data_IF_403775378252
#
_entry.id   IF_403775378252
#
_cell.length_a   1.000
_cell.length_b   1.000
_cell.length_c   1.000
_cell.angle_alpha   90.00
_cell.angle_beta   90.00
_cell.angle_gamma   90.00
#
_symmetry.space_group_name_H-M   'P 1'
#
loop_
_entity.id
_entity.type
_entity.pdbx_description
1 polymer ?
#
# COMPACT_ATOMS: atom_id res chain seq x y z
N UNK A 1 0.65 -7.63 16.23
CA UNK A 1 0.60 -6.28 14.75
C UNK A 1 0.98 -6.58 13.74
N UNK A 2 2.12 -7.79 13.19
CA UNK A 2 2.15 -8.00 12.03
C UNK A 2 1.03 -8.72 11.12
N UNK A 3 0.66 -9.48 12.32
CA UNK A 3 -1.05 -10.08 11.32
C UNK A 3 -1.66 -9.12 10.91
N UNK A 4 -1.90 -7.89 11.97
CA UNK A 4 -3.01 -7.05 11.13
C UNK A 4 -2.44 -6.09 10.27
N UNK A 5 -0.85 -5.79 9.62
CA UNK A 5 -0.57 -5.43 8.32
C UNK A 5 -0.40 -7.04 7.60
N UNK A 6 -0.72 -7.88 7.93
CA UNK A 6 -0.53 -8.93 6.74
C UNK A 6 1.12 -9.30 6.16
N UNK A 7 1.86 -9.08 7.39
CA UNK A 7 3.26 -9.21 7.18
C UNK A 7 4.04 -10.45 8.17
N UNK A 8 2.93 -10.84 8.87
CA UNK A 8 3.39 -12.06 10.11
C UNK A 8 3.96 -13.64 9.03
N UNK A 9 3.37 -13.93 8.08
CA UNK A 9 3.52 -14.97 6.94
C UNK A 9 5.43 -14.76 6.57
N UNK A 10 5.20 -13.06 6.08
CA UNK A 10 6.90 -13.17 5.48
C UNK A 10 8.31 -12.99 6.54
N UNK A 11 7.49 -12.78 7.30
CA UNK A 11 8.35 -12.78 8.95
C UNK A 11 8.75 -14.39 9.25
N UNK A 12 7.51 -15.22 9.16
CA UNK A 12 7.63 -16.54 9.49
C UNK A 12 8.62 -17.54 8.62
N UNK A 13 8.50 -16.89 7.45
CA UNK A 13 9.85 -17.38 6.18
C UNK A 13 10.72 -16.82 6.31
N UNK A 14 11.24 -15.92 7.53
CA UNK A 14 12.78 -15.37 7.16
C UNK A 14 13.46 -16.14 8.21
N UNK A 15 14.67 -16.54 8.02
CA UNK A 15 15.64 -17.17 8.73
C UNK A 15 15.91 -17.46 9.85
N UNK A 16 15.78 -15.78 10.53
CA UNK A 16 15.82 -15.64 11.98
C UNK A 16 14.10 -15.54 12.71
N UNK A 17 13.26 -15.21 11.62
CA UNK A 17 12.04 -14.55 11.94
C UNK A 17 12.25 -13.58 12.54
N UNK A 18 11.47 -13.24 13.86
CA UNK A 18 11.18 -11.96 14.60
C UNK A 18 12.78 -11.45 15.16
N UNK A 19 13.54 -11.95 14.63
CA UNK A 19 15.00 -11.66 14.82
C UNK A 19 15.55 -11.41 13.96
N UNK A 20 14.95 -11.35 12.99
CA UNK A 20 16.00 -11.28 11.90
C UNK A 20 16.14 -9.73 11.57
N UNK A 21 17.29 -9.29 11.11
CA UNK A 21 18.25 -7.72 11.34
C UNK A 21 17.97 -7.29 10.19
N UNK A 22 16.80 -6.07 9.77
CA UNK A 22 16.31 -5.72 8.71
C UNK A 22 17.14 -4.42 8.57
N UNK A 23 17.19 -3.83 7.12
CA UNK A 23 17.90 -2.63 6.83
C UNK A 23 19.75 -2.66 6.75
N UNK A 24 20.38 -1.97 7.38
CA UNK A 24 22.05 -1.23 7.21
C UNK A 24 22.78 -2.96 8.06
N UNK A 25 23.08 -3.32 6.79
CA UNK A 25 23.35 -4.81 7.81
C UNK A 25 22.68 -5.96 8.22
N UNK A 26 21.81 -6.11 7.38
CA UNK A 26 20.45 -7.05 7.67
C UNK A 26 19.75 -7.56 5.98
N UNK A 27 18.92 -7.96 6.17
CA UNK A 27 17.91 -7.91 4.92
C UNK A 27 17.13 -6.89 4.14
N UNK A 28 17.02 -6.53 3.37
CA UNK A 28 16.54 -5.34 2.33
C UNK A 28 14.91 -6.10 2.18
N UNK A 29 14.43 -5.22 2.66
CA UNK A 29 12.37 -4.82 2.50
C UNK A 29 12.68 -4.48 1.55
N UNK A 30 11.80 -4.63 0.71
CA UNK A 30 10.78 -4.58 -0.55
C UNK A 30 9.87 -3.15 -0.10
N UNK A 31 9.40 -2.13 -0.87
CA UNK A 31 8.92 -1.26 -0.07
C UNK A 31 7.35 -1.19 0.58
N UNK A 32 6.56 -2.22 -0.19
CA UNK A 32 5.76 -2.72 0.64
C UNK A 32 5.85 -3.67 1.74
N UNK A 33 7.05 -4.17 2.38
CA UNK A 33 7.54 -4.84 3.23
C UNK A 33 8.03 -3.65 4.08
N UNK A 34 8.81 -3.05 3.97
CA UNK A 34 9.06 -1.66 4.99
C UNK A 34 7.97 -0.68 5.08
N UNK A 35 6.77 -0.59 4.82
CA UNK A 35 5.60 -0.14 4.75
C UNK A 35 4.92 -0.43 5.57
N UNK A 36 4.40 -1.85 5.58
CA UNK A 36 3.71 -2.88 6.81
C UNK A 36 4.77 -2.55 7.74
N UNK A 37 5.74 -2.86 8.26
CA UNK A 37 6.63 -3.16 9.23
C UNK A 37 6.76 -2.05 10.15
N UNK A 38 6.78 -0.63 9.31
CA UNK A 38 6.48 0.85 9.74
C UNK A 38 5.19 1.36 10.58
N UNK A 39 4.51 0.44 9.84
CA UNK A 39 2.54 0.52 10.04
C UNK A 39 2.41 -0.16 10.98
N UNK A 40 3.05 -1.67 11.73
CA UNK A 40 3.10 -1.80 12.43
C UNK A 40 3.78 -1.57 13.48
N UNK A 41 5.14 -1.25 13.51
CA UNK A 41 5.70 -0.25 14.95
C UNK A 41 4.68 0.99 15.28
N UNK A 42 4.13 1.87 14.35
CA UNK A 42 3.34 2.51 15.02
C UNK A 42 2.05 2.33 15.64
N UNK A 43 1.29 1.03 15.07
CA UNK A 43 0.30 0.58 16.06
C UNK A 43 0.68 -0.03 17.54
N UNK A 44 1.93 -0.36 17.28
CA UNK A 44 2.25 -1.11 18.78
C UNK A 44 2.21 -0.55 19.74
N UNK A 45 2.45 1.10 19.54
CA UNK A 45 2.20 2.69 20.59
C UNK A 45 0.95 2.74 20.25
N UNK A 46 -0.19 2.33 21.45
CA UNK A 46 -1.35 2.78 21.63
C UNK A 46 -1.43 4.26 21.41
N UNK A 47 -1.75 5.28 20.99
CA UNK A 47 -2.48 6.88 20.94
C UNK A 47 -3.71 6.69 20.20
N UNK A 48 -4.13 7.92 21.28
CA UNK A 48 -5.33 7.71 20.96
C UNK A 48 -5.95 8.68 19.82
N UNK A 49 -5.17 9.21 19.11
CA UNK A 49 -4.87 9.77 17.70
C UNK A 49 -3.97 9.21 16.77
N UNK A 50 -4.50 8.38 15.64
CA UNK A 50 -3.23 8.07 14.56
C UNK A 50 -3.09 8.99 12.96
N UNK A 51 -2.06 9.41 13.50
CA UNK A 51 -2.09 10.38 11.79
C UNK A 51 -1.87 9.38 10.56
N UNK A 52 -2.08 9.04 9.31
CA UNK A 52 -1.37 8.21 8.50
C UNK A 52 -0.86 9.11 7.69
N UNK A 53 -0.08 9.16 6.71
CA UNK A 53 0.09 9.71 5.46
C UNK A 53 0.65 8.91 3.88
N UNK A 54 -0.71 8.62 3.78
CA UNK A 54 -0.38 7.81 2.04
C UNK A 54 0.25 6.32 2.78
N UNK A 55 -0.27 5.60 3.88
CA UNK A 55 0.02 4.11 4.66
C UNK A 55 0.36 2.97 4.07
N UNK A 56 -0.14 3.30 2.62
CA UNK A 56 -0.87 2.08 1.67
C UNK A 56 -0.18 2.29 0.12
N UNK A 57 0.62 3.51 -0.01
CA UNK A 57 1.02 3.40 -1.36
C UNK A 57 2.18 2.65 -1.91
N UNK A 58 2.56 1.83 -1.35
CA UNK A 58 3.39 0.43 -1.74
C UNK A 58 2.48 -0.82 -1.65
N UNK A 59 1.26 -0.75 -1.45
CA UNK A 59 0.56 -2.21 -1.38
C UNK A 59 -0.15 -2.47 -2.65
N UNK A 60 -0.26 -3.71 -2.81
CA UNK A 60 -1.19 -4.12 -3.75
C UNK A 60 -2.91 -3.47 -3.28
N UNK A 61 -3.21 -3.59 -4.40
CA UNK A 61 -5.48 -2.90 -3.71
C UNK A 61 -5.62 -4.26 -2.56
N UNK A 62 -5.48 -5.74 -2.76
CA UNK A 62 -6.19 -6.75 -1.68
C UNK A 62 -5.23 -6.49 0.07
N UNK A 63 -4.15 -6.35 -0.27
CA UNK A 63 -3.40 -6.30 0.89
C UNK A 63 -3.69 -5.18 1.39
N UNK A 64 -3.59 -3.98 1.05
CA UNK A 64 -4.03 -2.60 1.16
C UNK A 64 -5.65 -2.57 1.64
N UNK A 65 -6.41 -3.39 1.55
CA UNK A 65 -8.24 -3.10 1.75
C UNK A 65 -8.53 -4.63 3.31
N UNK A 66 -7.33 -5.19 3.16
CA UNK A 66 -7.24 -6.30 4.35
C UNK A 66 -6.84 -5.30 5.38
N UNK A 67 -5.76 -4.81 5.09
CA UNK A 67 -4.57 -4.25 6.22
C UNK A 67 -5.56 -2.64 6.61
N UNK A 68 -6.16 -2.07 6.03
CA UNK A 68 -7.03 -0.86 6.19
C UNK A 68 -8.18 -1.60 7.26
N UNK A 69 -9.20 -2.74 6.55
CA UNK A 69 -10.12 -3.71 7.54
C UNK A 69 -9.59 -3.55 8.66
N UNK A 70 -8.61 -4.48 9.17
CA UNK A 70 -7.86 -4.23 10.27
C UNK A 70 -7.42 -3.11 11.30
N UNK A 71 -6.78 -2.51 10.32
CA UNK A 71 -7.02 -0.78 11.01
C UNK A 71 -7.75 -0.32 11.77
N UNK A 72 -8.73 -0.58 10.70
CA UNK A 72 -10.23 -0.56 11.92
C UNK A 72 -10.60 -0.81 13.06
N UNK A 73 -10.31 -2.30 12.99
CA UNK A 73 -10.49 -2.94 14.03
C UNK A 73 -10.13 -2.53 15.30
N UNK A 74 -8.81 -2.20 15.00
CA UNK A 74 -7.71 -2.05 15.73
C UNK A 74 -7.70 -0.37 16.82
N UNK A 75 -8.41 -0.36 15.84
CA UNK A 75 -8.26 1.58 16.44
C UNK A 75 -9.71 1.89 16.76
N UNK A 76 -10.74 1.12 16.68
CA UNK A 76 -12.17 1.33 17.20
C UNK A 76 -12.51 2.62 18.04
N UNK A 77 -11.65 2.26 19.17
CA UNK A 77 -11.90 3.45 20.24
C UNK A 77 -10.82 4.82 20.16
N UNK A 78 -9.85 5.01 19.09
CA UNK A 78 -9.81 5.90 19.07
C UNK A 78 -10.16 6.61 17.62
N UNK A 79 -8.83 8.07 17.29
CA UNK A 79 -9.48 8.97 16.46
C UNK A 79 -8.08 8.31 15.20
N UNK A 80 -8.64 8.11 13.93
CA UNK A 80 -7.37 7.34 12.88
C UNK A 80 -7.93 8.71 11.75
N UNK A 81 -6.81 9.85 11.30
CA UNK A 81 -6.74 10.78 10.11
C UNK A 81 -5.97 10.25 8.82
N UNK A 82 -6.53 9.48 8.23
CA UNK A 82 -5.87 9.31 6.64
C UNK A 82 -5.83 10.24 5.92
N UNK A 83 -4.31 10.49 5.58
CA UNK A 83 -3.80 11.10 4.16
C UNK A 83 -3.77 9.97 3.04
N UNK A 84 -4.93 10.53 2.01
CA UNK A 84 -4.66 9.57 0.80
C UNK A 84 -5.59 9.88 -0.29
N UNK A 85 -4.48 9.73 -1.39
CA UNK A 85 -4.91 9.96 -2.98
C UNK A 85 -6.15 8.77 -3.08
N UNK A 86 -6.15 7.85 -2.11
CA UNK A 86 -7.34 6.30 -2.84
C UNK A 86 -8.21 6.89 -2.17
N UNK A 87 -9.10 7.65 -3.45
CA UNK A 87 -10.49 7.70 -2.78
C UNK A 87 -11.55 6.90 -2.53
N UNK A 88 -11.40 5.38 -3.20
CA UNK A 88 -11.93 4.29 -2.86
C UNK A 88 -12.56 3.57 -1.44
N UNK A 89 -11.00 4.27 -0.13
CA UNK A 89 -11.76 4.10 1.32
C UNK A 89 -12.44 5.12 1.60
N UNK A 90 -12.83 6.01 0.86
CA UNK A 90 -13.19 7.25 1.95
C UNK A 90 -15.15 6.72 2.01
N UNK A 91 -15.49 6.07 1.28
CA UNK A 91 -16.96 5.46 1.79
C UNK A 91 -16.90 5.44 3.04
N UNK A 92 -15.71 4.51 3.77
CA UNK A 92 -16.06 3.64 4.62
C UNK A 92 -15.21 4.77 6.14
N UNK A 93 -14.91 5.92 5.67
CA UNK A 93 -14.23 6.88 6.85
C UNK A 93 -15.69 7.27 7.39
N UNK A 94 -15.88 7.77 8.81
CA UNK A 94 -16.84 8.16 9.37
C UNK A 94 -16.78 9.82 8.58
N UNK A 95 -16.01 10.43 7.86
CA UNK A 95 -15.98 11.79 7.92
C UNK A 95 -15.05 11.87 6.71
N UNK A 96 -15.53 12.85 5.45
CA UNK A 96 -14.23 12.95 4.81
C UNK A 96 -13.88 14.70 5.17
N UNK A 97 -12.18 15.16 5.02
CA UNK A 97 -11.97 16.61 5.23
C UNK A 97 -11.47 16.80 3.78
N UNK A 98 -12.42 17.29 2.56
CA UNK A 98 -11.65 17.73 1.28
C UNK A 98 -11.29 19.56 1.61
N UNK A 99 -9.99 19.65 1.11
CA UNK A 99 -8.74 20.45 0.82
C UNK A 99 -8.94 21.17 -0.34
N UNK A 100 -9.48 22.25 -0.94
CA UNK A 100 -9.35 23.05 -2.21
C UNK A 100 -9.49 24.67 -2.11
N UNK A 101 -8.81 24.92 -2.81
CA UNK A 101 -8.05 26.60 -2.65
C UNK A 101 -8.34 27.59 -1.43
N UNK A 102 -7.44 26.91 -0.40
CA UNK A 102 -7.17 26.94 0.76
C UNK A 102 -8.95 27.00 2.11
N UNK A 103 -10.01 26.74 0.90
CA UNK A 103 -11.03 26.30 1.89
C UNK A 103 -10.70 24.77 1.98
N UNK A 104 -11.59 24.40 3.48
CA UNK A 104 -12.02 22.72 4.22
C UNK A 104 -13.87 22.54 4.26
N UNK A 105 -14.01 21.62 3.29
CA UNK A 105 -15.01 21.14 3.41
C UNK A 105 -15.19 19.64 3.89
N UNK A 106 -16.06 19.87 4.99
CA UNK A 106 -16.46 18.57 5.75
C UNK A 106 -17.57 17.99 5.81
N UNK A 107 -17.26 16.48 5.82
CA UNK A 107 -18.56 15.73 5.93
C UNK A 107 -18.71 14.36 5.73
N UNK A 108 -20.03 13.65 5.40
CA UNK A 108 -19.70 12.35 4.55
C UNK A 108 -18.95 12.09 3.58
N UNK A 109 -18.33 11.16 3.13
CA UNK A 109 -18.26 10.97 1.56
C UNK A 109 -19.30 11.33 0.65
N UNK A 110 -20.43 10.97 0.71
CA UNK A 110 -21.65 11.19 0.16
C UNK A 110 -22.16 12.79 0.11
N UNK A 111 -22.04 13.41 1.06
CA UNK A 111 -22.17 14.90 1.58
C UNK A 111 -20.93 15.47 0.37
N UNK A 112 -19.90 15.14 0.46
CA UNK A 112 -18.49 15.73 0.04
C UNK A 112 -18.73 15.06 -1.70
N UNK A 113 -19.19 14.02 -2.27
CA UNK A 113 -19.70 14.09 -3.71
C UNK A 113 -20.57 15.04 -3.78
N UNK A 114 -21.60 15.30 -3.42
CA UNK A 114 -22.56 16.36 -3.65
C UNK A 114 -22.25 18.11 -4.08
N UNK A 115 -21.35 17.80 -2.27
CA UNK A 115 -21.08 19.28 -2.56
C UNK A 115 -19.74 20.22 -2.90
N UNK A 116 -18.80 18.91 -3.34
CA UNK A 116 -17.27 19.30 -3.57
C UNK A 116 -17.31 18.65 -5.57
N UNK A 117 -17.56 19.19 -6.58
CA UNK A 117 -17.61 18.28 -8.06
C UNK A 117 -16.46 17.91 -8.68
N UNK A 118 -14.96 18.62 -7.83
CA UNK A 118 -13.59 18.09 -7.91
C UNK A 118 -13.61 17.01 -7.53
N UNK A 119 -14.05 16.89 -6.13
CA UNK A 119 -13.79 15.18 -5.21
C UNK A 119 -15.00 14.48 -6.07
N UNK A 120 -15.62 14.56 -6.34
CA UNK A 120 -16.34 13.71 -7.31
C UNK A 120 -15.88 13.17 -8.64
N UNK A 121 -15.40 14.49 -9.50
CA UNK A 121 -14.82 13.83 -10.73
C UNK A 121 -13.38 12.79 -10.13
N UNK A 122 -13.06 12.96 -9.70
CA UNK A 122 -11.61 12.20 -9.32
C UNK A 122 -12.18 10.71 -8.50
N UNK A 123 -13.11 10.67 -7.45
CA UNK A 123 -13.71 9.63 -7.38
C UNK A 123 -14.10 8.97 -8.23
N UNK A 124 -14.91 9.35 -9.52
CA UNK A 124 -15.08 8.66 -10.64
C UNK A 124 -14.37 8.35 -11.41
N UNK A 125 -12.88 9.53 -11.92
CA UNK A 125 -11.90 8.78 -12.49
C UNK A 125 -11.32 7.36 -12.06
N UNK A 126 -11.09 7.20 -10.82
CA UNK A 126 -10.32 5.98 -9.64
C UNK A 126 -11.23 4.86 -10.12
N UNK A 127 -12.68 5.12 -9.91
CA UNK A 127 -13.63 4.40 -9.92
C UNK A 127 -13.51 3.20 -11.43
N UNK A 128 -13.59 4.27 -12.28
CA UNK A 128 -12.81 3.50 -14.41
C UNK A 128 -12.29 3.26 -14.29
N UNK A 129 -10.95 3.32 -13.83
CA UNK A 129 -9.56 3.12 -14.32
C UNK A 129 -9.43 1.42 -13.31
N UNK A 130 -9.86 0.74 -12.46
CA UNK A 130 -10.31 -0.19 -11.59
C UNK A 130 -10.47 -1.11 -12.04
N UNK A 131 -11.84 -0.71 -13.20
CA UNK A 131 -12.37 -1.79 -13.72
C UNK A 131 -11.86 -2.24 -15.08
N UNK A 132 -10.88 -1.07 -15.64
CA UNK A 132 -9.94 -1.83 -17.05
C UNK A 132 -8.27 -2.54 -16.56
N UNK A 133 -8.31 -2.58 -15.12
CA UNK A 133 -7.36 -3.30 -14.68
C UNK A 133 -7.43 -4.84 -14.47
N UNK A 134 -8.61 -5.34 -14.43
CA UNK A 134 -8.79 -6.71 -14.08
C UNK A 134 -9.06 -7.44 -15.39
N UNK A 135 -8.76 -7.21 -16.94
CA UNK A 135 -8.49 -7.89 -17.79
C UNK A 135 -7.37 -8.12 -18.66
N UNK A 136 -6.45 -7.54 -18.52
CA UNK A 136 -5.40 -7.56 -19.22
C UNK A 136 -4.71 -9.61 -18.69
N UNK A 137 -4.70 -9.85 -20.06
CA UNK A 137 -3.89 -11.28 -20.34
C UNK A 137 -2.62 -11.09 -19.91
N UNK A 138 -2.30 -11.71 -19.28
CA UNK A 138 -0.89 -12.20 -18.69
C UNK A 138 -0.03 -12.49 -20.22
N UNK A 139 0.47 -12.54 -20.92
CA UNK A 139 1.23 -12.95 -22.35
C UNK A 139 2.35 -13.62 -21.15
N UNK A 140 2.76 -14.97 -21.64
CA UNK A 140 3.60 -15.69 -21.01
C UNK A 140 4.98 -15.49 -21.75
N UNK A 141 6.03 -14.87 -21.10
CA UNK A 141 7.23 -14.14 -21.21
C UNK A 141 8.25 -15.23 -21.94
N UNK A 142 8.26 -15.32 -23.39
CA UNK A 142 9.88 -15.76 -23.88
C UNK A 142 10.56 -15.79 -23.73
N UNK A 143 11.14 -17.11 -22.42
CA UNK A 143 12.61 -17.10 -22.18
C UNK A 143 13.04 -17.56 -23.42
N UNK A 144 13.96 -16.64 -24.38
CA UNK A 144 15.19 -17.19 -24.98
C UNK A 144 16.45 -17.43 -24.40
N UNK A 145 16.68 -18.09 -24.58
CA UNK A 145 17.85 -19.01 -23.99
C UNK A 145 19.14 -17.93 -24.89
N UNK A 146 20.12 -17.37 -24.19
CA UNK A 146 21.46 -16.17 -25.16
C UNK A 146 21.85 -17.83 -24.58
N UNK A 147 22.57 -18.90 -26.49
CA UNK A 147 23.64 -19.26 -26.98
C UNK A 147 24.66 -18.09 -26.30
N UNK A 148 26.29 -19.15 -25.81
CA UNK A 148 27.21 -18.93 -25.85
C UNK A 148 28.38 -19.18 -26.90
N UNK A 149 28.37 -18.03 -27.69
CA UNK A 149 29.28 -18.76 -28.60
C UNK A 149 30.57 -18.02 -27.74
N UNK A 150 31.89 -19.56 -28.10
CA UNK A 150 33.18 -19.88 -27.39
C UNK A 150 33.89 -19.28 -28.83
N UNK A 151 34.44 -18.12 -28.37
CA UNK A 151 35.41 -17.79 -29.84
C UNK A 151 36.93 -18.77 -28.86
N UNK A 152 37.71 -19.11 -30.17
CA UNK A 152 39.21 -20.11 -30.15
C UNK A 152 39.93 -18.92 -29.93
N UNK A 153 40.64 -19.77 -29.35
CA UNK A 153 42.15 -19.24 -28.72
C UNK A 153 42.97 -19.20 -29.97
N UNK A 154 43.92 -18.42 -30.69
CA UNK A 154 45.07 -18.07 -31.22
C UNK A 154 46.21 -17.73 -30.87
N UNK A 155 46.73 -19.33 -31.29
CA UNK A 155 48.17 -19.16 -30.49
C UNK A 155 49.24 -18.40 -31.06
N UNK A 156 49.98 -17.55 -31.12
CA UNK A 156 51.05 -17.00 -31.96
C UNK A 156 52.27 -17.85 -31.05
N UNK A 157 52.98 -17.94 -31.45
CA UNK A 157 54.63 -18.41 -31.35
C UNK A 157 55.84 -17.58 -30.64
#
# INVERSE_FOLDING_TARGET
YLKAVCFDGEVAEMEEGMDTIVGNGGIRLSGGQAQRLALARTLCHKRPVLILDDPFSALDRKTEEEVFANLRKLTADGIVILLSHRLYLFPQMNQVLWMEDGKVTAGTHEQILEKCPEYARLYEAQAGSDGSREHAPQTPGDHKAADKEEKPEERRD
#
